data_IF_830726900632
#
_entry.id   IF_830726900632
#
_cell.length_a   1.000
_cell.length_b   1.000
_cell.length_c   1.000
_cell.angle_alpha   90.00
_cell.angle_beta   90.00
_cell.angle_gamma   90.00
#
_symmetry.space_group_name_H-M   'P 1'
#
loop_
_entity.id
_entity.type
_entity.pdbx_description
1 polymer ?
#
# COMPACT_ATOMS: atom_id res chain seq x y z
N UNK A 1 -32.07 -7.72 -6.35
CA UNK A 1 -30.21 -7.32 -5.86
C UNK A 1 -30.20 -9.32 -5.64
N UNK A 2 -29.07 -10.16 -6.94
CA UNK A 2 -28.74 -10.91 -6.56
C UNK A 2 -27.43 -11.04 -5.81
N UNK A 3 -27.03 -11.31 -4.83
CA UNK A 3 -26.25 -11.75 -3.83
C UNK A 3 -24.88 -12.43 -4.49
N UNK A 4 -24.27 -11.60 -5.17
CA UNK A 4 -23.01 -12.54 -6.19
C UNK A 4 -22.16 -12.93 -4.50
N UNK A 5 -22.22 -14.48 -4.28
CA UNK A 5 -21.12 -14.68 -3.53
C UNK A 5 -19.69 -15.05 -3.98
N UNK A 6 -18.45 -14.49 -3.08
CA UNK A 6 -17.78 -14.48 -3.60
C UNK A 6 -16.81 -16.09 -4.34
N UNK A 7 -17.61 -17.04 -4.28
CA UNK A 7 -17.07 -18.92 -4.90
C UNK A 7 -17.29 -18.79 -6.35
N UNK A 8 -17.56 -17.57 -6.85
CA UNK A 8 -17.64 -17.30 -8.73
C UNK A 8 -16.43 -17.12 -9.05
N UNK A 9 -15.62 -17.88 -9.67
CA UNK A 9 -14.20 -17.19 -9.90
C UNK A 9 -13.36 -16.48 -10.91
N UNK A 10 -14.58 -15.41 -10.83
CA UNK A 10 -13.91 -14.83 -12.25
C UNK A 10 -14.46 -13.15 -11.73
N UNK A 11 -14.21 -12.67 -10.79
CA UNK A 11 -14.56 -11.22 -9.73
C UNK A 11 -13.68 -10.55 -9.75
N UNK A 12 -13.28 -9.26 -10.25
CA UNK A 12 -12.25 -8.21 -9.90
C UNK A 12 -12.56 -7.61 -8.76
N UNK A 13 -11.77 -7.63 -7.46
CA UNK A 13 -12.07 -6.97 -6.35
C UNK A 13 -12.81 -5.22 -6.46
N UNK A 14 -12.32 -4.77 -7.52
CA UNK A 14 -12.90 -3.61 -7.89
C UNK A 14 -14.48 -3.85 -8.52
N UNK A 15 -14.86 -4.93 -8.77
CA UNK A 15 -16.45 -5.34 -9.11
C UNK A 15 -16.85 -5.17 -7.64
N UNK A 16 -16.48 -5.29 -6.58
CA UNK A 16 -17.10 -5.70 -5.37
C UNK A 16 -17.89 -4.72 -4.19
N UNK A 17 -16.86 -3.33 -5.32
CA UNK A 17 -17.29 -2.12 -4.59
C UNK A 17 -18.98 -1.40 -5.02
N UNK A 18 -19.63 -1.24 -3.78
CA UNK A 18 -20.75 -0.44 -3.73
C UNK A 18 -21.23 0.61 -5.11
N UNK A 19 -21.91 0.58 -5.89
CA UNK A 19 -22.38 1.46 -6.56
C UNK A 19 -21.68 1.69 -7.94
N UNK A 20 -20.16 0.30 -8.23
CA UNK A 20 -19.63 0.30 -9.30
C UNK A 20 -18.52 1.37 -8.90
N UNK A 21 -18.60 2.31 -8.01
CA UNK A 21 -17.44 3.61 -7.14
C UNK A 21 -15.87 3.14 -8.19
N UNK A 22 -15.88 2.06 -7.84
CA UNK A 22 -14.16 1.32 -8.16
C UNK A 22 -13.95 0.82 -10.22
N UNK A 23 -14.90 1.26 -10.90
CA UNK A 23 -14.82 1.09 -12.04
C UNK A 23 -14.55 2.36 -12.79
N UNK A 24 -13.91 2.62 -13.38
CA UNK A 24 -13.80 3.84 -14.49
C UNK A 24 -14.81 3.38 -15.57
N UNK A 25 -15.69 4.44 -15.83
CA UNK A 25 -16.91 4.54 -16.98
C UNK A 25 -16.58 3.53 -18.20
N UNK A 26 -15.21 4.03 -18.75
CA UNK A 26 -14.42 3.28 -19.71
C UNK A 26 -13.98 1.75 -19.65
N UNK A 27 -13.68 1.28 -18.38
CA UNK A 27 -13.39 0.12 -17.85
C UNK A 27 -13.80 -1.20 -18.71
N UNK A 28 -13.48 -1.47 -20.02
CA UNK A 28 -14.59 -3.38 -20.07
C UNK A 28 -14.13 -3.80 -19.79
N UNK A 29 -12.70 -4.02 -19.08
CA UNK A 29 -11.85 -5.29 -18.74
C UNK A 29 -12.59 -6.14 -17.98
N UNK A 30 -12.97 -7.53 -18.38
CA UNK A 30 -13.32 -8.42 -17.89
C UNK A 30 -12.27 -9.31 -17.46
N UNK A 31 -11.98 -10.82 -16.20
CA UNK A 31 -11.45 -11.49 -16.10
C UNK A 31 -10.81 -12.33 -17.33
N UNK A 32 -12.07 -12.65 -17.89
CA UNK A 32 -11.23 -13.92 -19.38
C UNK A 32 -10.68 -12.75 -20.46
N UNK A 33 -10.70 -11.28 -20.77
CA UNK A 33 -10.24 -10.19 -21.69
C UNK A 33 -8.85 -10.06 -21.09
N UNK A 34 -8.61 -9.96 -19.94
CA UNK A 34 -7.28 -9.27 -19.51
C UNK A 34 -5.94 -10.65 -19.23
N UNK A 35 -4.80 -10.14 -19.98
CA UNK A 35 -3.85 -10.86 -19.61
C UNK A 35 -3.66 -11.33 -18.11
N UNK A 36 -2.97 -12.85 -17.81
CA UNK A 36 -3.24 -14.02 -16.61
C UNK A 36 -2.38 -12.72 -15.50
N UNK A 37 -1.50 -12.20 -15.94
CA UNK A 37 -0.49 -11.45 -14.77
C UNK A 37 -1.35 -10.08 -14.17
N UNK A 38 -2.82 -9.74 -15.08
CA UNK A 38 -3.09 -8.92 -14.36
C UNK A 38 -4.30 -9.10 -13.33
N UNK A 39 -4.17 -10.74 -13.24
CA UNK A 39 -5.46 -11.51 -12.24
C UNK A 39 -4.76 -11.95 -11.01
N UNK A 40 -4.04 -11.35 -10.29
CA UNK A 40 -3.36 -11.75 -9.05
C UNK A 40 -4.52 -13.18 -8.35
N UNK A 41 -3.56 -13.98 -8.20
CA UNK A 41 -4.53 -14.99 -7.22
C UNK A 41 -4.53 -14.59 -5.73
N UNK A 42 -5.79 -15.10 -5.00
CA UNK A 42 -6.28 -15.01 -3.83
C UNK A 42 -5.69 -16.21 -2.98
N UNK A 43 -4.62 -17.43 -3.19
CA UNK A 43 -4.31 -17.99 -2.60
C UNK A 43 -3.13 -17.66 -1.99
N UNK A 44 -2.43 -17.79 -0.79
CA UNK A 44 -1.14 -17.72 -0.86
C UNK A 44 -0.34 -18.87 -1.86
N UNK A 45 -0.55 -20.51 -2.41
CA UNK A 45 0.24 -21.04 -2.98
C UNK A 45 -0.29 -20.31 -4.43
N UNK A 46 -0.89 -19.71 -4.88
CA UNK A 46 -1.08 -19.06 -5.92
C UNK A 46 -0.26 -17.97 -6.27
N UNK A 47 0.31 -17.18 -4.82
CA UNK A 47 0.96 -16.25 -5.45
C UNK A 47 2.46 -16.64 -4.79
N UNK A 48 2.67 -17.78 -4.65
CA UNK A 48 3.99 -18.25 -4.94
C UNK A 48 4.42 -18.68 -6.46
N UNK A 49 3.56 -19.33 -7.25
CA UNK A 49 3.19 -19.78 -8.72
C UNK A 49 3.74 -18.21 -9.20
N UNK A 50 3.20 -17.06 -8.91
CA UNK A 50 2.92 -15.87 -9.58
C UNK A 50 4.05 -14.70 -9.49
N UNK A 51 4.81 -14.89 -8.18
CA UNK A 51 5.53 -13.81 -7.58
C UNK A 51 7.13 -14.41 -7.62
N UNK A 52 7.99 -13.78 -7.99
CA UNK A 52 9.61 -14.06 -7.79
C UNK A 52 9.68 -13.33 -6.73
N UNK A 53 10.69 -13.44 -5.83
CA UNK A 53 11.49 -12.95 -5.11
C UNK A 53 13.12 -12.72 -5.73
N UNK A 54 13.80 -11.49 -6.09
CA UNK A 54 15.03 -11.54 -6.21
C UNK A 54 16.14 -10.92 -5.67
N UNK A 55 17.22 -10.90 -5.65
CA UNK A 55 18.17 -9.49 -5.47
C UNK A 55 18.16 -8.07 -5.92
N UNK A 56 17.65 -6.96 -5.71
CA UNK A 56 17.46 -5.92 -6.63
C UNK A 56 18.80 -5.97 -7.27
N UNK A 57 18.34 -5.43 -8.43
CA UNK A 57 19.03 -5.17 -9.60
C UNK A 57 20.34 -4.21 -9.90
N UNK A 58 19.65 -3.42 -8.91
CA UNK A 58 21.18 -2.19 -8.65
C UNK A 58 21.54 -2.47 -7.17
N UNK A 59 22.66 -2.12 -6.98
CA UNK A 59 23.48 -2.15 -5.29
C UNK A 59 22.19 -0.97 -4.09
N UNK A 60 21.36 -1.35 -3.92
CA UNK A 60 21.14 -0.11 -3.49
C UNK A 60 22.08 1.10 -2.34
N UNK A 61 22.06 2.18 -2.35
CA UNK A 61 22.18 2.81 -0.88
C UNK A 61 22.15 2.40 0.28
N UNK A 62 21.02 2.05 0.37
CA UNK A 62 20.30 1.08 1.35
C UNK A 62 20.42 -0.80 1.89
N UNK A 63 21.46 -1.00 1.95
CA UNK A 63 21.39 -2.30 2.68
C UNK A 63 20.27 -3.14 3.05
N UNK A 64 19.75 -2.30 3.42
CA UNK A 64 18.32 -3.01 4.31
C UNK A 64 17.44 -3.72 3.18
N UNK A 65 17.58 -3.15 2.05
CA UNK A 65 16.18 -3.18 0.87
C UNK A 65 16.82 -4.40 -0.21
N UNK A 66 17.34 -5.13 -0.07
CA UNK A 66 18.39 -6.37 -0.70
C UNK A 66 17.28 -7.13 -1.58
N UNK A 67 16.17 -6.81 -1.10
CA UNK A 67 15.04 -7.64 -2.22
C UNK A 67 14.23 -6.95 -3.10
N UNK A 68 13.53 -8.16 -4.14
CA UNK A 68 12.52 -7.11 -5.00
C UNK A 68 11.68 -7.80 -5.27
N UNK A 69 10.00 -7.93 -5.57
CA UNK A 69 9.20 -8.91 -6.17
C UNK A 69 9.10 -8.65 -7.38
N UNK A 70 9.11 -9.77 -8.22
CA UNK A 70 9.06 -9.42 -9.80
C UNK A 70 7.60 -10.42 -9.88
N UNK A 71 7.17 -10.17 -11.49
CA UNK A 71 5.85 -11.30 -11.69
C UNK A 71 7.13 -12.32 -12.18
N UNK A 72 6.26 -13.52 -12.15
CA UNK A 72 6.69 -14.76 -12.57
C UNK A 72 7.16 -14.72 -13.74
N UNK A 73 8.22 -15.21 -14.48
CA UNK A 73 8.63 -14.85 -16.09
C UNK A 73 7.77 -16.03 -16.28
N UNK A 74 7.03 -16.99 -16.41
CA UNK A 74 6.19 -17.53 -17.07
C UNK A 74 4.60 -16.74 -17.78
N UNK A 75 4.02 -15.81 -16.61
CA UNK A 75 2.99 -15.03 -17.03
C UNK A 75 3.57 -13.46 -18.17
N UNK A 76 4.54 -13.56 -18.72
CA UNK A 76 4.81 -12.27 -19.99
C UNK A 76 4.90 -10.98 -19.51
N UNK A 77 4.43 -10.76 -18.01
CA UNK A 77 4.35 -9.18 -17.77
C UNK A 77 5.66 -8.07 -18.71
N UNK A 78 4.52 -7.03 -18.95
CA UNK A 78 5.80 -6.04 -19.27
C UNK A 78 6.37 -5.41 -18.56
N UNK A 79 5.99 -5.61 -17.20
CA UNK A 79 7.38 -4.84 -16.39
C UNK A 79 7.85 -5.94 -15.40
N UNK A 80 9.44 -6.09 -15.28
CA UNK A 80 9.67 -6.84 -14.50
C UNK A 80 8.89 -6.96 -12.78
N UNK A 81 8.77 -5.41 -12.06
CA UNK A 81 8.86 -5.65 -10.82
C UNK A 81 7.14 -5.92 -10.89
N UNK A 82 6.37 -6.14 -9.59
CA UNK A 82 5.48 -6.16 -9.12
C UNK A 82 4.69 -5.04 -8.58
N UNK A 83 3.24 -5.05 -8.93
CA UNK A 83 2.98 -3.91 -8.90
C UNK A 83 1.31 -4.51 -8.94
N UNK A 84 0.74 -4.02 -7.46
CA UNK A 84 -0.95 -4.13 -7.99
C UNK A 84 -2.18 -3.12 -7.08
N UNK A 85 -3.15 -3.24 -7.30
CA UNK A 85 -4.06 -1.79 -7.39
C UNK A 85 -4.85 -2.30 -6.40
N UNK A 86 -4.69 -1.21 -4.85
CA UNK A 86 -5.77 -1.18 -3.70
C UNK A 86 -7.10 -0.05 -4.24
N UNK A 87 -8.00 -0.32 -3.35
CA UNK A 87 -8.94 0.54 -3.73
C UNK A 87 -9.33 0.94 -2.08
N UNK A 88 -10.27 1.98 -1.91
CA UNK A 88 -10.67 2.85 -0.36
C UNK A 88 -10.52 4.00 -0.41
N UNK A 89 -11.57 4.45 0.87
CA UNK A 89 -12.38 5.29 1.07
C UNK A 89 -10.67 6.57 1.86
N UNK A 90 -10.23 7.46 0.96
CA UNK A 90 -8.98 8.06 1.96
C UNK A 90 -9.25 8.70 3.21
N UNK A 91 -8.95 8.22 4.03
CA UNK A 91 -9.09 8.35 6.05
C UNK A 91 -7.93 10.09 5.86
N UNK A 92 -6.97 9.95 6.19
CA UNK A 92 -5.76 10.52 5.77
C UNK A 92 -4.79 10.61 4.70
N UNK A 93 -3.56 11.30 4.57
CA UNK A 93 -3.08 11.68 3.33
C UNK A 93 -1.78 12.63 3.98
N UNK A 94 -0.88 12.37 3.80
CA UNK A 94 0.63 12.98 3.69
C UNK A 94 1.35 12.79 2.15
N UNK A 95 1.16 13.05 1.33
CA UNK A 95 1.44 13.02 -0.15
C UNK A 95 1.86 14.22 -0.70
N UNK A 96 2.50 15.18 -0.10
CA UNK A 96 3.48 16.09 -0.73
C UNK A 96 4.75 15.80 -1.13
N UNK A 97 5.22 16.10 -2.02
CA UNK A 97 6.51 15.71 -2.41
C UNK A 97 7.65 15.51 -1.05
N UNK A 98 7.83 16.26 -0.38
CA UNK A 98 8.99 16.31 0.80
C UNK A 98 8.20 15.55 2.09
N UNK A 99 6.37 14.91 1.48
CA UNK A 99 5.93 14.42 2.74
C UNK A 99 5.63 15.24 4.31
N UNK A 100 5.90 14.60 5.74
CA UNK A 100 5.79 15.28 6.73
C UNK A 100 7.60 15.94 7.33
N UNK A 101 8.42 16.17 6.30
CA UNK A 101 9.82 16.90 6.36
C UNK A 101 9.45 17.87 6.61
N UNK A 102 10.35 18.59 8.36
CA UNK A 102 10.43 19.74 8.41
C UNK A 102 11.39 20.78 8.06
N UNK A 103 12.56 20.20 7.24
CA UNK A 103 13.71 21.13 6.49
C UNK A 103 14.56 20.74 7.51
N UNK A 104 14.37 20.08 8.57
CA UNK A 104 15.76 19.70 9.31
C UNK A 104 16.62 18.56 8.98
N UNK A 105 17.84 18.51 8.46
CA UNK A 105 18.63 17.41 7.75
C UNK A 105 18.61 16.34 8.88
N UNK A 106 18.74 16.57 9.86
CA UNK A 106 19.13 15.26 10.38
C UNK A 106 17.56 14.41 10.73
N UNK A 107 16.67 14.84 10.26
CA UNK A 107 15.10 14.30 10.11
C UNK A 107 14.96 13.95 9.01
N UNK A 108 15.71 14.05 8.00
CA UNK A 108 15.66 13.52 6.40
C UNK A 108 15.07 11.65 6.37
N UNK A 109 15.94 11.48 7.69
CA UNK A 109 15.55 9.87 6.92
C UNK A 109 13.97 9.14 7.36
N UNK A 110 13.79 9.72 8.55
CA UNK A 110 12.04 9.69 9.15
C UNK A 110 11.46 10.58 8.61
N UNK A 111 11.41 10.95 7.56
CA UNK A 111 10.69 11.74 6.36
C UNK A 111 9.71 10.62 5.86
N UNK A 112 8.69 10.86 5.88
CA UNK A 112 7.83 9.64 4.75
C UNK A 112 6.46 10.39 4.36
N UNK A 113 6.26 9.67 3.26
CA UNK A 113 4.88 10.21 2.78
C UNK A 113 3.72 8.76 3.32
N UNK A 114 2.78 8.79 3.64
CA UNK A 114 1.47 8.17 4.10
C UNK A 114 0.13 8.20 3.53
N UNK A 115 -0.13 7.28 2.68
CA UNK A 115 -2.15 6.65 2.42
C UNK A 115 -2.10 6.36 3.35
N UNK A 116 -3.80 6.34 4.24
CA UNK A 116 -4.77 5.77 4.71
C UNK A 116 -5.64 5.18 4.11
N UNK A 117 -6.15 3.98 3.98
CA UNK A 117 -7.53 3.54 3.28
C UNK A 117 -7.98 3.19 4.16
N UNK A 118 -9.48 3.18 4.11
CA UNK A 118 -10.43 2.62 4.82
C UNK A 118 -11.65 1.81 4.03
N UNK A 119 -12.18 1.35 4.47
CA UNK A 119 -13.62 0.78 3.87
C UNK A 119 -14.13 1.40 3.57
N UNK A 120 -15.13 2.40 4.10
CA UNK A 120 -16.30 3.17 4.58
C UNK A 120 -16.96 2.75 5.09
N UNK A 121 -16.94 1.74 5.42
CA UNK A 121 -18.35 0.76 5.11
C UNK A 121 -18.44 -0.06 4.60
N UNK A 122 -17.58 -0.67 3.14
CA UNK A 122 -17.52 -1.81 2.43
C UNK A 122 -16.72 -2.83 3.01
N UNK A 123 -16.76 -3.56 3.90
CA UNK A 123 -16.08 -4.52 4.97
C UNK A 123 -15.48 -5.23 3.71
N UNK A 124 -16.54 -5.97 3.21
CA UNK A 124 -16.43 -7.16 2.52
C UNK A 124 -15.18 -7.18 0.98
N UNK A 125 -15.11 -6.33 0.01
CA UNK A 125 -14.16 -5.92 -0.55
C UNK A 125 -13.13 -5.51 -0.17
N UNK A 126 -12.72 -4.63 1.35
CA UNK A 126 -12.02 -4.21 1.82
C UNK A 126 -11.01 -5.53 2.46
N UNK A 127 -11.83 -6.55 3.37
CA UNK A 127 -10.75 -7.38 3.72
C UNK A 127 -10.52 -8.35 2.47
N UNK A 128 -10.71 -8.40 1.25
CA UNK A 128 -10.29 -9.08 0.41
C UNK A 128 -8.91 -8.72 0.12
N UNK A 129 -9.08 -7.29 -0.08
CA UNK A 129 -7.33 -6.83 -0.22
C UNK A 129 -6.42 -6.94 0.85
N UNK A 130 -7.13 -6.83 2.37
CA UNK A 130 -6.30 -7.12 3.75
C UNK A 130 -5.38 -8.12 3.84
N UNK A 131 -6.34 -9.00 3.01
CA UNK A 131 -6.13 -10.80 3.24
C UNK A 131 -5.17 -10.94 2.06
N UNK A 132 -5.16 -10.49 0.67
CA UNK A 132 -4.11 -10.65 -0.27
C UNK A 132 -2.66 -9.46 0.16
N UNK A 133 -2.66 -8.46 0.99
CA UNK A 133 -1.56 -8.09 1.96
C UNK A 133 -0.94 -8.85 2.71
N UNK A 134 -1.59 -9.78 3.48
CA UNK A 134 -1.10 -10.61 4.21
C UNK A 134 -0.32 -11.44 3.91
N UNK A 135 -0.90 -12.25 2.59
CA UNK A 135 -0.20 -13.58 1.43
C UNK A 135 1.13 -12.87 0.91
N UNK A 136 0.97 -11.71 0.49
CA UNK A 136 2.26 -11.16 0.28
C UNK A 136 3.19 -10.61 1.25
N UNK A 137 3.09 -10.28 2.85
CA UNK A 137 3.75 -10.45 3.68
C UNK A 137 4.38 -11.92 3.73
N UNK A 138 3.56 -12.80 3.89
CA UNK A 138 3.71 -14.64 4.02
C UNK A 138 4.82 -14.63 3.19
N UNK A 139 4.30 -14.79 1.90
CA UNK A 139 5.35 -15.28 0.56
C UNK A 139 6.88 -14.35 1.05
N UNK A 140 6.86 -12.78 1.00
CA UNK A 140 8.05 -12.13 1.28
C UNK A 140 8.98 -13.03 2.49
N UNK A 141 8.50 -12.80 3.81
CA UNK A 141 9.09 -13.26 5.09
C UNK A 141 9.20 -14.88 4.83
N UNK A 142 8.73 -15.50 4.59
CA UNK A 142 9.22 -16.89 3.99
C UNK A 142 9.97 -17.21 3.76
N UNK A 143 10.25 -16.50 2.34
CA UNK A 143 11.21 -16.44 1.12
C UNK A 143 12.29 -16.25 1.74
N UNK A 144 12.11 -14.84 2.80
CA UNK A 144 13.67 -14.70 2.64
C UNK A 144 14.23 -15.26 4.08
N UNK A 145 13.59 -15.61 4.78
CA UNK A 145 13.82 -16.44 6.38
C UNK A 145 14.25 -18.04 5.79
N UNK A 146 13.75 -18.01 4.65
CA UNK A 146 13.67 -19.67 4.52
C UNK A 146 12.81 -20.44 6.03
N UNK A 147 12.13 -19.66 6.11
CA UNK A 147 11.08 -20.30 7.59
C UNK A 147 9.49 -20.31 7.34
N UNK A 148 8.61 -21.10 7.54
CA UNK A 148 7.45 -20.75 7.91
C UNK A 148 6.58 -20.43 9.20
N UNK A 149 7.39 -19.48 9.41
CA UNK A 149 7.19 -18.46 11.01
C UNK A 149 5.31 -17.99 10.25
N UNK A 150 4.57 -18.05 11.54
CA UNK A 150 3.25 -17.50 11.28
C UNK A 150 3.88 -16.12 11.10
N UNK A 151 3.39 -15.51 10.08
CA UNK A 151 2.84 -13.84 9.86
C UNK A 151 2.21 -13.11 10.75
N UNK A 152 2.44 -12.64 11.61
CA UNK A 152 0.92 -11.69 12.16
C UNK A 152 0.14 -11.28 11.54
N UNK A 153 -0.86 -11.62 11.60
CA UNK A 153 -2.11 -10.88 11.09
C UNK A 153 -1.90 -9.46 11.15
N UNK A 154 -2.55 -8.18 10.29
CA UNK A 154 -2.85 -6.90 10.35
C UNK A 154 -4.12 -6.42 10.85
N UNK A 155 -4.40 -6.84 12.36
CA UNK A 155 -5.42 -6.37 13.09
C UNK A 155 -6.13 -4.82 12.44
N UNK A 156 -5.43 -3.83 12.05
CA UNK A 156 -5.91 -2.59 11.87
C UNK A 156 -7.36 -2.30 10.94
N UNK A 157 -8.12 -1.80 11.25
CA UNK A 157 -9.32 -1.38 10.54
C UNK A 157 -8.93 -0.94 9.20
N UNK A 158 -7.81 -0.37 8.52
CA UNK A 158 -7.29 0.32 7.98
C UNK A 158 -6.18 -0.05 6.75
N UNK A 159 -6.11 0.31 6.07
CA UNK A 159 -4.80 -0.04 5.29
C UNK A 159 -3.64 0.79 5.09
N UNK A 160 -2.58 1.24 5.80
CA UNK A 160 -1.48 1.96 5.84
C UNK A 160 -0.77 1.88 4.82
N UNK A 161 -0.38 2.92 3.66
CA UNK A 161 0.63 2.82 2.87
C UNK A 161 1.35 4.08 3.07
N UNK A 162 3.07 3.40 3.14
CA UNK A 162 3.78 4.53 3.26
C UNK A 162 5.04 3.71 2.47
N UNK A 163 5.82 5.49 2.45
CA UNK A 163 6.62 5.52 1.30
C UNK A 163 8.08 6.73 2.47
N UNK A 164 9.35 6.25 2.17
CA UNK A 164 10.47 7.30 2.79
C UNK A 164 10.65 8.11 1.57
N UNK A 165 10.44 9.73 2.41
CA UNK A 165 10.68 10.49 1.05
C UNK A 165 11.87 10.38 0.80
N UNK A 166 12.98 10.42 1.62
CA UNK A 166 14.57 10.64 1.28
C UNK A 166 15.01 9.23 0.95
N UNK A 167 15.87 9.19 -0.01
CA UNK A 167 17.24 8.31 -0.01
C UNK A 167 18.42 8.60 0.42
N UNK A 168 19.17 8.05 0.96
CA UNK A 168 20.19 8.49 1.46
C UNK A 168 21.31 7.84 0.11
N UNK A 169 22.02 9.15 0.29
CA UNK A 169 23.37 9.03 -1.18
C UNK A 169 24.43 8.18 -0.88
N UNK A 170 25.55 7.75 -1.05
CA UNK A 170 26.58 7.82 -0.63
C UNK A 170 27.73 8.57 -1.39
N UNK A 171 28.48 8.89 -0.54
CA UNK A 171 29.44 10.01 -0.82
C UNK A 171 30.56 9.10 -2.14
N UNK A 172 30.56 8.18 -2.18
CA UNK A 172 32.07 7.13 -2.55
C UNK A 172 31.44 6.56 -3.73
N UNK A 173 30.03 6.58 -4.07
CA UNK A 173 29.63 5.94 -4.99
C UNK A 173 29.35 7.01 -6.26
N UNK A 174 30.05 6.74 -7.70
CA UNK A 174 29.33 7.59 -8.22
C UNK A 174 27.77 7.55 -8.94
N UNK A 175 27.19 8.01 -7.76
CA UNK A 175 25.35 7.67 -8.18
C UNK A 175 24.94 8.42 -9.10
N UNK A 176 24.46 7.44 -10.24
CA UNK A 176 23.33 8.24 -11.49
C UNK A 176 21.91 8.56 -10.55
N UNK A 177 21.86 8.71 -9.04
CA UNK A 177 20.52 8.99 -9.12
C UNK A 177 20.48 10.60 -9.01
N UNK A 178 19.55 11.49 -9.70
CA UNK A 178 19.12 12.76 -9.66
C UNK A 178 18.00 12.93 -8.59
N UNK A 179 17.34 13.95 -7.80
CA UNK A 179 16.46 14.51 -7.35
C UNK A 179 15.46 14.52 -8.60
N UNK A 180 14.05 13.82 -8.09
CA UNK A 180 13.31 14.04 -9.01
C UNK A 180 12.13 15.37 -8.37
N UNK A 181 12.44 16.36 -7.50
CA UNK A 181 11.66 17.33 -7.08
C UNK A 181 12.06 18.25 -8.41
N UNK A 182 11.03 19.16 -8.49
CA UNK A 182 11.10 20.19 -9.47
C UNK A 182 11.33 21.58 -8.96
N UNK A 183 11.02 22.59 -9.13
CA UNK A 183 11.07 23.76 -8.80
C UNK A 183 9.83 24.64 -7.52
N UNK A 184 8.68 23.63 -8.40
CA UNK A 184 7.14 23.88 -7.63
C UNK A 184 7.14 22.92 -6.73
N UNK A 185 7.95 21.89 -6.51
CA UNK A 185 7.86 21.01 -5.42
C UNK A 185 8.30 21.37 -4.05
N UNK A 186 9.43 21.77 -4.35
CA UNK A 186 10.11 22.33 -3.44
C UNK A 186 10.59 24.01 -3.67
N UNK A 187 9.82 25.26 -3.77
CA UNK A 187 9.61 26.63 -4.35
C UNK A 187 11.19 27.01 -3.27
N UNK A 188 11.47 27.20 -2.34
CA UNK A 188 11.97 27.31 -1.01
C UNK A 188 13.68 26.73 -1.21
N UNK A 189 13.75 25.72 -2.25
CA UNK A 189 14.72 24.63 -2.42
C UNK A 189 15.48 24.24 -0.76
N UNK A 190 14.58 24.03 -0.34
CA UNK A 190 14.90 23.47 1.44
C UNK A 190 15.69 22.35 1.01
N UNK A 191 15.44 21.31 0.52
CA UNK A 191 16.51 19.78 0.19
C UNK A 191 17.75 20.40 -0.23
N UNK A 192 17.88 21.39 -0.80
CA UNK A 192 19.09 21.75 -1.91
C UNK A 192 19.91 21.22 -1.00
N UNK A 193 20.11 21.69 0.44
CA UNK A 193 20.92 21.77 1.51
C UNK A 193 21.55 20.62 1.74
N UNK A 194 20.68 19.50 1.88
CA UNK A 194 20.95 18.21 2.35
C UNK A 194 20.97 16.77 0.80
N UNK A 195 21.09 17.64 -0.56
CA UNK A 195 20.88 16.99 -1.61
C UNK A 195 22.44 15.82 -2.13
N UNK A 196 23.38 16.29 -1.15
CA UNK A 196 24.27 15.52 -1.13
C UNK A 196 24.48 14.01 -0.54
N UNK A 197 23.40 13.64 0.45
CA UNK A 197 23.38 12.84 1.42
C UNK A 197 21.89 12.46 1.61
N UNK A 198 20.66 13.03 0.85
CA UNK A 198 19.57 12.86 1.19
C UNK A 198 18.52 13.35 -0.54
N UNK A 199 18.54 12.36 -1.44
CA UNK A 199 18.02 13.18 -2.45
C UNK A 199 16.31 12.15 -2.26
N UNK A 200 14.92 13.06 -2.99
CA UNK A 200 14.23 12.06 -3.47
C UNK A 200 13.87 11.33 -4.69
N UNK A 201 14.36 10.49 -4.88
CA UNK A 201 14.31 9.87 -5.94
C UNK A 201 13.08 9.28 -6.50
N UNK A 202 12.03 9.08 -5.77
CA UNK A 202 10.02 9.34 -6.60
C UNK A 202 9.61 9.98 -5.72
N UNK A 203 8.51 10.11 -6.33
CA UNK A 203 6.94 10.60 -6.39
C UNK A 203 5.53 9.83 -6.37
N UNK A 204 4.91 9.77 -5.59
CA UNK A 204 3.63 9.31 -6.03
C UNK A 204 3.21 10.15 -7.01
N UNK A 205 2.82 9.59 -7.79
CA UNK A 205 1.72 10.23 -9.33
C UNK A 205 0.56 10.04 -8.82
N UNK A 206 0.15 11.44 -9.10
CA UNK A 206 -1.51 12.01 -8.50
C UNK A 206 -2.20 12.32 -9.60
N UNK A 207 -3.25 11.32 -9.85
CA UNK A 207 -4.35 11.37 -10.79
C UNK A 207 -5.39 11.71 -10.34
N UNK A 208 -6.79 12.26 -11.32
CA UNK A 208 -8.31 11.97 -11.02
C UNK A 208 -8.78 11.78 -12.09
N UNK A 209 -10.28 10.83 -12.43
CA UNK A 209 -10.77 10.44 -13.13
C UNK A 209 -11.63 11.71 -13.28
N UNK A 210 -11.70 11.75 -15.00
CA UNK A 210 -12.90 12.76 -15.38
C UNK A 210 -13.85 11.93 -15.48
N UNK A 211 -15.08 13.14 -15.48
CA UNK A 211 -16.35 12.27 -16.18
C UNK A 211 -16.30 11.37 -17.47
N UNK A 212 -15.76 11.57 -18.19
CA UNK A 212 -15.52 10.70 -19.40
C UNK A 212 -14.78 9.66 -18.94
N UNK A 213 -14.34 9.04 -17.95
CA UNK A 213 -13.62 7.68 -18.12
C UNK A 213 -11.80 8.01 -17.62
N UNK A 214 -11.35 9.08 -18.59
CA UNK A 214 -10.18 9.12 -18.87
C UNK A 214 -9.68 9.74 -17.12
N UNK A 215 -8.25 9.69 -17.01
CA UNK A 215 -7.36 10.00 -15.97
C UNK A 215 -6.61 11.14 -16.97
N UNK A 216 -6.61 12.25 -15.50
CA UNK A 216 -5.63 13.86 -15.60
C UNK A 216 -4.47 14.06 -14.19
N UNK A 217 -3.58 14.52 -14.73
CA UNK A 217 -2.14 14.72 -13.34
C UNK A 217 -3.28 15.60 -12.61
N UNK A 218 -2.93 15.40 -10.85
CA UNK A 218 -3.43 16.48 -10.42
C UNK A 218 -2.71 16.48 -9.53
N UNK A 219 -3.28 17.75 -8.36
CA UNK A 219 -2.12 18.28 -7.37
C UNK A 219 -2.57 17.70 -6.22
N UNK A 220 -1.87 17.11 -4.76
CA UNK A 220 -1.86 17.16 -3.39
C UNK A 220 -3.38 17.52 -2.90
N UNK A 221 -3.41 18.96 -3.36
CA UNK A 221 -4.94 19.81 -2.85
C UNK A 221 -5.94 19.05 -3.34
N UNK A 222 -6.02 18.58 -4.42
CA UNK A 222 -7.52 17.78 -4.90
C UNK A 222 -8.22 16.63 -4.51
N UNK A 223 -6.66 15.57 -3.15
CA UNK A 223 -7.19 14.79 -2.29
C UNK A 223 -7.96 14.99 -0.66
N UNK A 224 -9.04 14.78 -0.65
CA UNK A 224 -9.43 15.03 0.67
C UNK A 224 -9.99 13.47 1.38
N UNK A 225 -9.98 13.94 2.61
CA UNK A 225 -10.73 12.59 3.32
C UNK A 225 -12.15 12.37 2.78
N UNK A 226 -12.44 11.49 2.64
CA UNK A 226 -13.97 10.68 2.49
C UNK A 226 -14.10 10.85 0.55
N UNK A 227 -12.27 10.92 -0.14
CA UNK A 227 -12.70 10.85 -1.20
C UNK A 227 -12.48 9.21 -1.15
N UNK A 228 -12.81 8.74 -2.30
CA UNK A 228 -12.75 7.50 -3.01
C UNK A 228 -11.61 7.44 -4.41
N UNK A 229 -10.51 6.42 -3.76
CA UNK A 229 -9.69 6.31 -4.79
C UNK A 229 -8.55 4.71 -4.65
N UNK A 230 -8.37 4.71 -6.17
CA UNK A 230 -7.18 4.09 -6.62
C UNK A 230 -6.09 4.04 -6.27
N UNK A 231 -4.72 2.82 -5.54
CA UNK A 231 -3.69 3.63 -5.00
C UNK A 231 -3.25 2.06 -5.96
N UNK A 232 -2.06 2.66 -6.53
CA UNK A 232 -1.03 1.86 -7.20
C UNK A 232 0.15 1.36 -6.39
N UNK A 233 0.42 -0.04 -6.21
CA UNK A 233 1.26 -0.03 -4.72
C UNK A 233 2.46 -0.99 -4.88
N UNK A 234 3.69 -0.90 -4.82
CA UNK A 234 4.31 -1.84 -4.54
C UNK A 234 4.84 -2.68 -3.48
N UNK A 235 5.19 -3.57 -3.33
CA UNK A 235 5.92 -4.39 -1.66
C UNK A 235 7.35 -3.48 -1.76
N UNK A 236 7.81 -3.20 -0.53
CA UNK A 236 8.84 -2.57 0.63
C UNK A 236 9.74 -3.27 1.14
N UNK A 237 10.53 -4.63 0.87
CA UNK A 237 11.05 -5.52 1.59
C UNK A 237 12.03 -4.91 2.42
N UNK A 238 12.65 -4.99 3.66
CA UNK A 238 13.21 -4.22 4.58
C UNK A 238 13.54 -5.16 5.82
N UNK A 239 14.74 -5.48 5.49
CA UNK A 239 16.03 -6.84 5.87
C UNK A 239 16.73 -5.86 7.31
N UNK A 240 16.63 -5.97 8.38
CA UNK A 240 17.25 -6.03 9.26
C UNK A 240 18.47 -6.78 10.23
N UNK A 241 19.19 -6.46 11.02
CA UNK A 241 19.82 -7.82 11.46
C UNK A 241 19.43 -7.09 13.00
N UNK A 242 19.32 -8.31 13.85
CA UNK A 242 18.78 -7.82 15.51
C UNK A 242 20.28 -7.89 16.53
N UNK A 243 20.37 -7.44 17.34
CA UNK A 243 21.73 -7.76 18.14
C UNK A 243 22.04 -9.48 18.34
N UNK A 244 20.89 -9.99 18.14
CA UNK A 244 20.95 -11.01 18.28
C UNK A 244 22.03 -12.67 16.46
N UNK A 245 21.75 -11.35 15.94
CA UNK A 245 21.94 -11.65 14.40
C UNK A 245 21.00 -12.82 13.68
N UNK A 246 19.71 -12.49 14.93
CA UNK A 246 18.73 -12.64 13.90
C UNK A 246 17.53 -11.69 12.55
N UNK A 247 17.40 -12.27 11.69
CA UNK A 247 17.09 -11.58 10.70
C UNK A 247 15.53 -11.31 10.71
N UNK A 248 15.82 -9.59 10.86
CA UNK A 248 14.00 -9.39 11.08
C UNK A 248 13.46 -8.98 9.55
N UNK A 249 12.57 -8.85 9.00
CA UNK A 249 11.44 -9.14 7.60
C UNK A 249 10.93 -8.02 8.06
N UNK A 250 10.25 -7.08 7.56
CA UNK A 250 9.56 -5.88 7.51
C UNK A 250 9.30 -5.54 6.24
N UNK A 251 7.68 -5.98 5.95
CA UNK A 251 7.21 -5.60 4.32
C UNK A 251 6.45 -4.14 4.39
N UNK A 252 6.77 -3.36 3.69
CA UNK A 252 5.74 -2.17 3.82
C UNK A 252 5.16 -2.14 2.56
N UNK A 253 4.34 -1.90 2.05
CA UNK A 253 3.63 -1.27 0.74
C UNK A 253 3.84 0.70 0.67
N UNK A 254 4.16 0.62 -0.78
CA UNK A 254 4.39 1.69 -0.67
C UNK A 254 3.56 2.55 -2.13
N UNK A 255 2.91 3.33 -1.61
CA UNK A 255 1.69 3.80 -2.72
C UNK A 255 3.47 4.79 -3.98
N UNK A 256 2.89 4.13 -5.21
CA UNK A 256 3.37 4.76 -6.74
C UNK A 256 2.43 5.20 -7.04
N UNK A 257 1.01 5.31 -7.06
CA UNK A 257 0.09 6.21 -7.58
C UNK A 257 -0.87 6.25 -6.78
N UNK A 258 -1.31 7.82 -7.04
CA UNK A 258 -3.01 7.91 -6.62
C UNK A 258 -3.86 8.57 -7.29
N UNK A 259 -5.15 7.31 -7.57
CA UNK A 259 -5.75 7.83 -8.52
C UNK A 259 -6.88 8.39 -7.58
N UNK A 260 -8.03 9.42 -7.79
CA UNK A 260 -9.16 10.06 -7.26
C UNK A 260 -10.19 9.46 -8.44
N UNK A 261 -10.87 8.40 -8.06
CA UNK A 261 -12.04 8.15 -8.67
C UNK A 261 -13.92 8.65 -8.40
N UNK A 262 -13.95 9.00 -7.28
CA UNK A 262 -15.10 9.82 -6.87
C UNK A 262 -14.67 10.90 -6.05
N UNK A 263 -15.28 11.82 -5.62
CA UNK A 263 -14.93 12.77 -4.73
C UNK A 263 -15.48 12.63 -3.51
N UNK A 264 -15.87 12.82 -2.17
CA UNK A 264 -16.06 12.20 -0.78
C UNK A 264 -17.84 12.69 -1.05
N UNK A 265 -18.42 13.72 -1.79
CA UNK A 265 -19.95 13.37 -2.25
C UNK A 265 -20.32 12.60 -3.06
N UNK A 266 -19.44 12.57 -3.87
CA UNK A 266 -19.95 11.52 -4.59
C UNK A 266 -19.82 9.54 -4.09
N UNK A 267 -18.77 10.10 -3.48
CA UNK A 267 -18.76 8.63 -2.57
C UNK A 267 -19.84 7.96 -1.67
N UNK A 268 -20.47 9.09 -1.31
CA UNK A 268 -21.42 9.03 0.04
C UNK A 268 -23.12 8.72 -1.23
N UNK A 269 -22.75 9.53 -2.32
CA UNK A 269 -24.34 9.23 -3.12
C UNK A 269 -24.21 8.21 -3.93
N UNK A 270 -23.10 7.52 -4.29
CA UNK A 270 -23.23 6.66 -5.06
C UNK A 270 -22.95 5.03 -4.50
N UNK A 271 -22.57 5.13 -3.37
CA UNK A 271 -22.07 3.90 -2.41
C UNK A 271 -22.66 4.08 -0.81
N UNK A 272 -22.86 5.12 -0.86
CA UNK A 272 -23.06 5.11 1.03
C UNK A 272 -21.92 5.70 1.70
N UNK A 273 -20.78 5.03 1.17
CA UNK A 273 -19.80 5.26 2.00
C UNK A 273 -19.29 6.08 2.33
N UNK A 274 -18.94 6.24 3.72
CA UNK A 274 -18.04 7.40 4.39
C UNK A 274 -16.70 7.39 5.43
N UNK A 275 -16.14 8.38 5.28
CA UNK A 275 -14.85 8.43 6.39
C UNK A 275 -15.02 8.29 7.60
N UNK A 276 -16.32 8.79 8.07
CA UNK A 276 -16.99 8.84 9.42
C UNK A 276 -17.14 7.43 10.19
N UNK A 277 -17.49 6.71 8.97
CA UNK A 277 -17.97 5.04 9.44
C UNK A 277 -16.78 4.72 10.15
N UNK A 278 -16.84 5.06 11.51
CA UNK A 278 -16.02 4.27 12.59
C UNK A 278 -16.38 3.08 12.65
N UNK A 279 -15.63 1.89 12.13
CA UNK A 279 -16.18 0.47 12.61
C UNK A 279 -16.34 0.33 14.03
N UNK A 280 -17.98 -0.15 14.38
CA UNK A 280 -18.21 -0.09 15.74
C UNK A 280 -16.93 -0.30 16.75
N UNK A 281 -16.58 0.22 17.23
CA UNK A 281 -15.39 0.08 18.69
C UNK A 281 -16.04 -1.21 19.08
N UNK A 282 -14.89 -2.20 18.82
CA UNK A 282 -15.30 -4.14 19.71
C UNK A 282 -15.66 -3.25 20.80
N UNK A 283 -17.30 -3.24 21.37
CA UNK A 283 -17.94 -3.26 22.59
C UNK A 283 -16.69 -4.39 22.99
N UNK A 284 -15.93 -4.09 24.55
CA UNK A 284 -15.15 -4.89 25.14
C UNK A 284 -16.33 -5.14 25.86
N UNK A 285 -16.62 -5.94 25.82
CA UNK A 285 -17.55 -6.91 27.02
C UNK A 285 -16.57 -7.17 27.64
N UNK A 286 -16.52 -6.73 29.02
CA UNK A 286 -15.93 -7.04 29.80
C UNK A 286 -16.08 -8.85 30.43
N UNK A 287 -15.57 -9.33 30.27
CA UNK A 287 -15.69 -10.74 30.96
C UNK A 287 -15.66 -10.18 32.58
N UNK A 288 -16.82 -10.86 33.12
CA UNK A 288 -16.91 -11.08 34.09
C UNK A 288 -15.55 -11.20 34.83
N UNK A 289 -15.11 -10.87 36.25
CA UNK A 289 -13.75 -10.76 36.73
C UNK A 289 -14.12 -11.84 37.76
N UNK A 290 -13.50 -13.17 37.17
CA UNK A 290 -13.94 -14.16 38.30
C UNK A 290 -13.10 -13.80 39.64
N UNK A 291 -14.58 -14.27 40.65
CA UNK A 291 -14.37 -14.01 41.89
C UNK A 291 -13.18 -15.03 42.09
N UNK A 292 -12.32 -14.96 43.15
CA UNK A 292 -11.31 -15.86 44.11
C UNK A 292 -12.08 -16.92 44.46
N UNK A 293 -11.96 -18.31 44.11
CA UNK A 293 -12.52 -19.05 45.37
C UNK A 293 -12.07 -18.57 46.51
N UNK A 294 -12.83 -19.52 47.67
CA UNK A 294 -12.50 -19.09 48.94
C UNK A 294 -11.17 -20.39 48.82
N UNK A 295 -9.84 -19.24 49.78
CA UNK A 295 -8.85 -20.38 50.44
C UNK A 295 -9.77 -21.45 51.14
N UNK A 296 -9.32 -22.77 51.25
CA UNK A 296 -9.91 -24.05 52.41
C UNK A 296 -8.06 -23.70 52.89
N UNK A 297 -8.21 -23.43 53.78
CA UNK A 297 -7.41 -23.83 55.19
C UNK A 297 -7.65 -25.34 55.25
N UNK A 298 -6.78 -26.33 55.01
CA UNK A 298 -6.47 -27.45 55.68
C UNK A 298 -5.31 -27.66 57.21
#
# INVERSE_FOLDING_TARGET
MSQLTASDPKVFVRDLWPGGIAKLQQDESRPENVPGWMVAPDTFDGLCSFLIMAPAAKPLADVTRRYEIHYSQHLNAPHERFTFTLYGVLLKSSIAPLGNWKGRANAAFKASRSVVLGSGGAEAPFAIQKQFLHHIREFAISTVKRSMEPVPEDTRAHIILRDNVFTRVRPTSASTLHSVLTTSDDPSRSAEPIANQWLVTRKIALRTATSSGTTIDATPLQFRTGDFVAAEVAPDIVTTTGANGQLNVSVNFVPLCLTRLCNAAETQARAGLSANSTAPQPTIVASPVATPAPYVTT
#
